data_IF_722957096737
#
_entry.id   IF_722957096737
#
_cell.length_a   1.000
_cell.length_b   1.000
_cell.length_c   1.000
_cell.angle_alpha   90.00
_cell.angle_beta   90.00
_cell.angle_gamma   90.00
#
_symmetry.space_group_name_H-M   'P 1'
#
loop_
_entity.id
_entity.type
_entity.pdbx_description
1 polymer ?
#
# COMPACT_ATOMS: atom_id res chain seq x y z
N UNK A 1 0.29 -12.93 -7.27
CA UNK A 1 -0.45 -11.99 -8.02
C UNK A 1 -1.64 -12.59 -8.04
N UNK A 2 -1.40 -13.50 -8.85
CA UNK A 2 -2.80 -14.27 -9.75
C UNK A 2 -3.78 -14.50 -7.99
N UNK A 3 -3.23 -14.81 -7.22
CA UNK A 3 -4.72 -15.36 -6.02
C UNK A 3 -5.38 -13.86 -5.85
N UNK A 4 -4.56 -12.79 -5.56
CA UNK A 4 -5.29 -11.35 -4.97
C UNK A 4 -6.06 -10.99 -6.28
N UNK A 5 -5.91 -11.16 -7.13
CA UNK A 5 -7.09 -10.49 -8.49
C UNK A 5 -8.04 -11.62 -8.51
N UNK A 6 -7.96 -12.69 -8.23
CA UNK A 6 -8.90 -14.00 -8.51
C UNK A 6 -9.96 -13.64 -7.38
N UNK A 7 -9.50 -13.26 -6.19
CA UNK A 7 -10.22 -13.22 -5.33
C UNK A 7 -10.76 -11.63 -5.08
N UNK A 8 -10.49 -10.71 -6.17
CA UNK A 8 -11.22 -9.42 -6.04
C UNK A 8 -11.94 -9.69 -7.50
N UNK A 9 -12.09 -10.45 -8.16
CA UNK A 9 -13.00 -10.83 -8.90
C UNK A 9 -14.11 -11.65 -8.78
N UNK A 10 -13.60 -12.54 -8.04
CA UNK A 10 -14.91 -13.07 -7.55
C UNK A 10 -15.46 -12.58 -6.37
N UNK A 11 -14.86 -11.55 -5.95
CA UNK A 11 -15.52 -10.81 -4.84
C UNK A 11 -17.02 -9.27 -5.84
N UNK A 12 -16.28 -8.61 -6.91
CA UNK A 12 -16.86 -8.36 -7.20
C UNK A 12 -18.01 -8.99 -8.20
N UNK A 13 -17.75 -10.31 -8.46
CA UNK A 13 -19.05 -10.81 -9.00
C UNK A 13 -19.92 -10.57 -8.01
N UNK A 14 -19.76 -11.23 -6.74
CA UNK A 14 -20.76 -11.24 -5.51
C UNK A 14 -21.35 -10.09 -5.22
N UNK A 15 -20.74 -8.73 -5.79
CA UNK A 15 -21.54 -7.65 -5.38
C UNK A 15 -22.27 -7.32 -6.32
N UNK A 16 -22.14 -7.83 -7.49
CA UNK A 16 -22.85 -7.85 -8.57
C UNK A 16 -23.82 -8.65 -9.05
N UNK A 17 -23.87 -9.64 -7.94
CA UNK A 17 -25.01 -10.74 -8.11
C UNK A 17 -26.00 -10.66 -7.25
N UNK A 18 -25.41 -9.88 -6.45
CA UNK A 18 -26.03 -9.91 -4.91
C UNK A 18 -27.67 -9.83 -4.86
N UNK A 19 -28.12 -10.69 -4.50
CA UNK A 19 -30.16 -10.63 -4.36
C UNK A 19 -30.49 -11.24 -3.05
N UNK A 20 -29.55 -11.30 -1.56
CA UNK A 20 -29.73 -11.33 -0.48
C UNK A 20 -30.55 -10.19 0.40
N UNK A 21 -31.69 -10.49 0.85
CA UNK A 21 -32.55 -9.68 1.94
C UNK A 21 -31.59 -9.31 2.46
N UNK A 22 -31.85 -7.63 2.64
CA UNK A 22 -31.07 -6.23 3.45
C UNK A 22 -31.37 -7.00 4.98
N UNK A 23 -32.75 -7.47 4.97
CA UNK A 23 -33.31 -8.19 6.69
C UNK A 23 -31.93 -9.26 7.16
N UNK A 24 -31.73 -9.88 6.75
CA UNK A 24 -30.42 -10.77 6.69
C UNK A 24 -29.21 -10.56 6.88
N UNK A 25 -29.15 -9.20 6.93
CA UNK A 25 -27.73 -8.95 6.97
C UNK A 25 -26.78 -9.14 8.11
N UNK A 26 -25.90 -9.84 8.83
CA UNK A 26 -24.72 -9.83 9.78
C UNK A 26 -23.82 -8.91 9.63
N UNK A 27 -22.85 -8.27 10.70
CA UNK A 27 -21.64 -7.81 10.02
C UNK A 27 -20.81 -8.28 9.18
N UNK A 28 -20.77 -9.67 8.98
CA UNK A 28 -19.69 -10.98 8.04
C UNK A 28 -20.01 -10.70 6.82
N UNK A 29 -21.73 -10.13 6.33
CA UNK A 29 -22.58 -9.78 5.29
C UNK A 29 -20.99 -9.01 4.51
N UNK A 30 -20.68 -7.90 4.99
CA UNK A 30 -19.28 -6.80 4.64
C UNK A 30 -18.50 -7.09 4.68
N UNK A 31 -18.08 -8.02 5.60
CA UNK A 31 -16.61 -8.53 5.50
C UNK A 31 -16.16 -9.55 4.29
N UNK A 32 -17.20 -10.59 3.98
CA UNK A 32 -16.79 -11.15 3.18
C UNK A 32 -16.60 -10.42 1.36
N UNK A 33 -17.72 -9.51 1.50
CA UNK A 33 -17.90 -9.30 0.21
C UNK A 33 -16.36 -7.72 0.08
N UNK A 34 -15.70 -7.69 0.65
CA UNK A 34 -14.63 -6.34 0.65
C UNK A 34 -14.02 -6.97 -0.82
N UNK A 35 -13.47 -6.29 -1.73
CA UNK A 35 -13.21 -6.31 -2.94
C UNK A 35 -11.63 -5.56 -2.41
N UNK A 36 -11.91 -4.85 -1.43
CA UNK A 36 -10.17 -4.26 -1.36
C UNK A 36 -9.30 -5.20 -0.87
N UNK A 37 -8.39 -6.44 -1.22
CA UNK A 37 -7.32 -6.87 -0.51
C UNK A 37 -6.06 -5.73 -0.36
N UNK A 38 -6.02 -5.25 1.05
CA UNK A 38 -5.13 -4.89 1.25
C UNK A 38 -3.55 -5.46 1.76
N UNK A 39 -3.83 -6.65 1.43
CA UNK A 39 -2.37 -7.50 1.38
C UNK A 39 -1.30 -7.37 0.37
N UNK A 40 -2.15 -7.26 -1.16
CA UNK A 40 -1.32 -7.30 -1.96
C UNK A 40 -0.81 -6.02 -2.19
N UNK A 41 -1.48 -4.98 -1.74
CA UNK A 41 -0.93 -3.31 -2.01
C UNK A 41 0.22 -3.13 -0.69
N UNK A 42 0.02 -3.26 0.19
CA UNK A 42 1.17 -3.42 1.36
C UNK A 42 2.44 -4.07 1.00
N UNK A 43 2.18 -5.49 0.48
CA UNK A 43 3.57 -5.99 -0.45
C UNK A 43 4.33 -5.43 -1.73
N UNK A 44 3.02 -5.17 -2.47
CA UNK A 44 3.45 -4.17 -3.66
C UNK A 44 3.96 -3.20 -3.64
N UNK A 45 3.58 -2.25 -2.34
CA UNK A 45 4.11 -1.09 -2.09
C UNK A 45 5.02 -0.91 -1.13
N UNK A 46 5.59 -1.58 -0.27
CA UNK A 46 6.41 -1.67 0.84
C UNK A 46 7.10 -2.81 1.09
N UNK A 47 6.64 -3.90 0.66
CA UNK A 47 7.18 -5.13 0.84
C UNK A 47 7.33 -5.62 2.29
N UNK A 48 6.19 -5.11 2.98
CA UNK A 48 5.46 -5.96 4.49
C UNK A 48 4.50 -6.58 4.18
N UNK A 49 4.42 -7.60 5.08
CA UNK A 49 3.27 -8.53 5.28
C UNK A 49 1.82 -7.65 6.19
N UNK A 50 0.97 -8.29 5.58
CA UNK A 50 -0.02 -7.98 6.35
C UNK A 50 -0.25 -7.76 7.54
N UNK A 51 -0.79 -6.99 8.82
CA UNK A 51 -0.12 -7.33 9.81
C UNK A 51 -1.50 -8.55 10.43
N UNK A 52 -1.19 -9.35 11.59
CA UNK A 52 -2.25 -10.55 11.99
C UNK A 52 -2.89 -9.89 12.46
N UNK A 53 -4.75 -9.95 12.02
CA UNK A 53 -6.12 -9.96 12.28
C UNK A 53 -6.15 -9.45 13.90
N UNK A 54 -6.40 -8.00 13.95
CA UNK A 54 -6.76 -7.29 15.36
C UNK A 54 -5.80 -6.60 15.96
N UNK A 55 -4.95 -5.65 15.04
CA UNK A 55 -4.20 -4.68 15.78
C UNK A 55 -2.78 -5.00 15.66
N UNK A 56 -2.19 -5.74 14.96
CA UNK A 56 -0.73 -5.76 14.31
C UNK A 56 -0.18 -4.63 13.90
N UNK A 57 1.42 -4.34 14.62
CA UNK A 57 1.57 -2.93 13.92
C UNK A 57 2.40 -3.59 12.41
N UNK A 58 2.10 -2.35 11.29
CA UNK A 58 2.78 -3.22 10.26
C UNK A 58 4.42 -2.50 10.09
N UNK A 59 4.91 -3.85 10.11
CA UNK A 59 6.69 -3.97 9.78
C UNK A 59 7.11 -4.06 8.48
N UNK A 60 7.15 -2.90 8.05
CA UNK A 60 7.57 -1.96 6.63
C UNK A 60 9.00 -1.34 6.37
N UNK A 61 9.97 -2.26 5.94
CA UNK A 61 10.97 -1.21 5.42
C UNK A 61 11.21 0.15 4.86
N UNK A 62 9.94 0.12 3.79
CA UNK A 62 9.72 1.07 3.23
C UNK A 62 8.63 2.08 3.26
N UNK A 63 8.19 3.27 3.64
CA UNK A 63 7.37 3.95 3.83
C UNK A 63 7.21 5.23 2.94
N UNK A 64 6.76 5.50 1.57
CA UNK A 64 5.70 6.87 1.10
C UNK A 64 5.42 8.21 1.82
N UNK A 65 5.97 8.85 1.54
CA UNK A 65 5.26 10.39 2.69
C UNK A 65 5.10 11.58 1.36
N UNK A 66 3.48 11.74 0.99
CA UNK A 66 3.71 13.09 -0.09
C UNK A 66 4.02 14.60 0.67
N UNK A 67 4.68 14.69 -0.21
CA UNK A 67 5.46 16.21 0.33
C UNK A 67 4.96 17.04 -0.26
N UNK A 68 3.67 17.16 -1.15
CA UNK A 68 3.21 18.20 -1.54
C UNK A 68 1.44 17.74 -0.86
N UNK A 69 0.95 16.73 -0.17
CA UNK A 69 -0.10 16.34 0.07
C UNK A 69 0.71 16.55 1.51
N UNK A 70 1.57 16.64 2.01
CA UNK A 70 1.67 16.74 3.34
C UNK A 70 1.12 15.07 4.19
N UNK A 71 0.61 14.14 3.40
CA UNK A 71 0.02 12.78 4.49
C UNK A 71 1.19 11.74 4.08
N UNK A 72 0.93 10.49 4.88
CA UNK A 72 1.52 9.66 4.51
C UNK A 72 0.78 8.92 3.37
N UNK A 73 1.64 8.05 2.18
CA UNK A 73 1.26 7.32 1.03
C UNK A 73 1.96 8.21 -0.09
N UNK A 74 1.47 7.64 -1.31
CA UNK A 74 1.82 7.93 -2.55
C UNK A 74 1.20 9.20 -2.99
N UNK A 75 2.07 10.35 -3.65
CA UNK A 75 1.63 11.23 -4.39
C UNK A 75 0.08 10.92 -5.26
N UNK A 76 -0.75 11.42 -5.57
CA UNK A 76 -1.81 11.28 -6.25
C UNK A 76 -1.16 10.90 -7.55
N UNK A 77 -1.77 10.33 -8.94
CA UNK A 77 -1.44 9.76 -9.66
C UNK A 77 -0.10 8.87 -9.68
N UNK A 78 0.55 8.46 -8.33
CA UNK A 78 1.77 7.71 -8.99
C UNK A 78 1.43 6.21 -7.97
N UNK A 79 1.90 5.34 -9.17
CA UNK A 79 2.56 4.13 -8.63
C UNK A 79 3.71 4.04 -8.26
N UNK A 80 4.00 2.86 -7.48
CA UNK A 80 5.17 2.62 -6.41
C UNK A 80 5.27 0.93 -6.56
N UNK A 81 6.73 -0.08 -7.07
CA UNK A 81 6.33 -1.17 -7.14
C UNK A 81 7.69 -1.71 -6.51
N UNK A 82 7.42 -2.35 -5.27
CA UNK A 82 8.92 -2.58 -4.45
C UNK A 82 9.43 -4.20 -4.73
N UNK A 83 10.52 -4.06 -5.75
CA UNK A 83 10.77 -5.98 -6.37
C UNK A 83 11.58 -6.28 -5.53
N UNK A 84 12.47 -5.31 -4.72
CA UNK A 84 13.44 -6.07 -3.68
C UNK A 84 13.79 -5.56 -2.30
N UNK A 85 14.00 -6.31 -1.25
CA UNK A 85 14.17 -5.46 -0.04
C UNK A 85 15.33 -6.40 -0.02
N UNK A 86 16.82 -5.68 0.72
CA UNK A 86 17.52 -6.30 1.14
C UNK A 86 18.21 -5.93 2.41
N UNK A 87 18.78 -6.70 3.39
CA UNK A 87 19.21 -6.83 4.94
C UNK A 87 19.71 -5.47 4.56
N UNK A 88 19.51 -4.20 5.46
CA UNK A 88 20.51 -2.94 5.87
C UNK A 88 22.21 -3.48 6.31
N UNK A 89 23.11 -3.48 5.60
CA UNK A 89 23.87 -2.40 5.85
C UNK A 89 23.43 -1.22 5.35
N UNK A 90 23.54 -0.20 6.09
CA UNK A 90 22.83 1.26 6.09
C UNK A 90 22.62 2.49 4.64
N UNK A 91 21.83 2.57 4.41
CA UNK A 91 22.00 3.95 3.22
C UNK A 91 21.52 2.92 2.14
N UNK A 92 20.12 3.08 1.75
CA UNK A 92 19.79 2.45 0.18
C UNK A 92 19.48 4.18 -0.39
N UNK A 93 19.90 4.51 -1.27
CA UNK A 93 20.09 4.94 -3.00
C UNK A 93 18.14 4.83 -2.71
N UNK A 94 17.44 6.09 -2.74
CA UNK A 94 16.02 5.88 -3.43
C UNK A 94 16.20 6.36 -4.45
N UNK A 95 14.89 5.37 -5.67
CA UNK A 95 14.54 5.78 -7.15
C UNK A 95 13.44 5.91 -6.88
N UNK A 96 12.90 7.05 -7.41
CA UNK A 96 11.49 7.46 -7.21
C UNK A 96 11.43 7.64 -8.78
N UNK A 97 11.00 6.79 -9.60
CA UNK A 97 10.33 6.92 -10.84
C UNK A 97 9.13 7.29 -10.73
N UNK A 98 8.90 8.74 -11.15
CA UNK A 98 8.23 9.90 -11.55
C UNK A 98 8.30 9.70 -12.94
N UNK A 99 6.96 9.57 -13.73
CA UNK A 99 6.76 8.98 -15.02
C UNK A 99 7.75 10.46 -16.12
N UNK A 100 8.34 11.22 -15.45
CA UNK A 100 8.93 12.52 -16.18
C UNK A 100 9.95 13.06 -15.37
N UNK A 101 11.46 12.66 -16.08
CA UNK A 101 12.63 13.38 -15.92
C UNK A 101 13.94 12.35 -15.43
N UNK A 102 14.04 12.19 -16.43
CA UNK A 102 15.58 11.17 -16.22
C UNK A 102 16.69 11.91 -15.50
N UNK A 103 16.67 11.74 -14.54
CA UNK A 103 17.85 12.63 -13.36
C UNK A 103 18.02 11.99 -12.20
N UNK A 104 19.31 11.55 -12.14
CA UNK A 104 19.99 10.51 -10.67
C UNK A 104 19.78 11.91 -9.93
N UNK A 105 19.00 11.51 -8.56
CA UNK A 105 19.34 12.53 -7.67
C UNK A 105 20.50 11.90 -6.71
N UNK A 106 21.25 12.29 -6.66
CA UNK A 106 22.33 12.02 -5.77
C UNK A 106 21.88 12.65 -4.31
N UNK A 107 21.74 11.23 -3.31
CA UNK A 107 21.43 11.89 -1.96
C UNK A 107 21.95 12.80 -1.13
N UNK A 108 21.54 14.57 -1.24
CA UNK A 108 21.94 15.59 -0.42
C UNK A 108 21.66 15.19 0.97
N UNK A 109 22.95 14.95 1.89
CA UNK A 109 22.31 15.12 3.19
C UNK A 109 20.67 15.86 3.56
N UNK A 110 19.72 15.59 4.09
CA UNK A 110 18.78 16.28 4.66
C UNK A 110 19.44 17.57 5.46
N UNK A 111 18.95 18.83 5.06
CA UNK A 111 18.93 19.40 5.86
C UNK A 111 18.48 19.51 7.05
N UNK A 112 18.93 20.07 8.51
CA UNK A 112 18.34 20.05 9.68
C UNK A 112 17.21 20.38 9.57
N UNK A 113 15.57 19.81 9.19
CA UNK A 113 14.81 20.91 9.65
C UNK A 113 14.23 20.13 10.88
N UNK A 114 14.31 20.83 12.10
CA UNK A 114 13.52 20.41 13.11
C UNK A 114 12.04 20.95 12.98
N UNK A 115 11.08 19.42 12.64
CA UNK A 115 10.31 19.31 12.80
C UNK A 115 9.56 19.74 14.96
N UNK A 116 9.35 21.00 15.31
CA UNK A 116 8.71 21.36 16.32
C UNK A 116 7.60 20.43 16.43
N UNK A 117 7.23 19.56 17.40
CA UNK A 117 5.61 19.27 17.62
C UNK A 117 4.49 19.92 17.39
#
# INVERSE_FOLDING_TARGET
MEHNLAQIEERLRFIREDRQDPATYTDSYLQKRNPVTVEGLLQLTMGAPLPVYKGGLVMATVVYWDIAGKRPGLPKDVAALVEKIAPAASCSRWSIWTARLFGSCACRPAPSASIDF
#
